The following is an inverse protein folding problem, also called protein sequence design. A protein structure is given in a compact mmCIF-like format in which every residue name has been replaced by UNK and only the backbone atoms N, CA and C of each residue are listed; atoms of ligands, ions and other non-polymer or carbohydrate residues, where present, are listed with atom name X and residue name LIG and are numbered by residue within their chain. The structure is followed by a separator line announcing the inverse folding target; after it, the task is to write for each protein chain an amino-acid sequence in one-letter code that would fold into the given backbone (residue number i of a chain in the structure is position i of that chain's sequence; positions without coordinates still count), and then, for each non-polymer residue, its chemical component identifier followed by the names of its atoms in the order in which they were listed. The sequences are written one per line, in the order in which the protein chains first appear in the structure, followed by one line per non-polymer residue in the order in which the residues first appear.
data_IF_424879792049
#
_entry.id   IF_424879792049
#
_cell.length_a   1.000
_cell.length_b   1.000
_cell.length_c   1.000
_cell.angle_alpha   90.00
_cell.angle_beta   90.00
_cell.angle_gamma   90.00
#
_symmetry.space_group_name_H-M   'P 1'
#
loop_
_entity.id
_entity.type
_entity.pdbx_description
1 polymer ?
#
# COMPACT_ATOMS: atom_id res chain seq x y z
N UNK A 1 -0.32 75.26 12.23
CA UNK A 1 0.40 73.86 11.66
C UNK A 1 1.49 72.33 12.51
N UNK A 2 0.34 71.73 12.23
CA UNK A 2 0.69 70.21 12.76
C UNK A 2 -0.17 69.57 11.90
N UNK A 3 0.12 68.72 10.47
CA UNK A 3 -0.22 67.41 10.07
C UNK A 3 -0.43 66.80 10.52
N UNK A 4 -1.96 65.86 10.03
CA UNK A 4 -2.13 64.46 10.72
C UNK A 4 -1.87 63.64 9.72
N UNK A 5 -0.80 62.34 9.62
CA UNK A 5 -0.84 61.72 8.83
C UNK A 5 -2.00 60.50 9.36
N UNK A 6 -2.56 59.97 8.67
CA UNK A 6 -3.27 58.46 8.65
C UNK A 6 -3.01 57.65 7.91
N UNK A 7 -2.22 56.69 8.71
CA UNK A 7 -1.50 55.77 7.83
C UNK A 7 -2.57 54.78 7.50
N UNK A 8 -2.80 54.46 6.17
CA UNK A 8 -3.76 53.72 5.96
C UNK A 8 -3.22 52.10 6.00
N UNK A 9 -3.05 51.30 6.22
CA UNK A 9 -2.75 50.23 6.14
C UNK A 9 -3.34 48.92 5.28
N UNK A 10 -3.79 48.53 3.91
CA UNK A 10 -4.00 48.06 3.15
C UNK A 10 -3.44 46.49 3.49
N UNK A 11 -3.63 45.57 4.43
CA UNK A 11 -4.12 44.09 4.43
C UNK A 11 -3.94 43.41 3.16
N UNK A 12 -2.78 43.51 2.25
CA UNK A 12 -3.46 42.62 0.93
C UNK A 12 -4.07 41.31 1.46
N UNK A 13 -5.13 40.85 1.07
CA UNK A 13 -5.54 39.56 1.52
C UNK A 13 -5.09 38.51 0.19
N UNK A 14 -3.95 37.81 0.61
CA UNK A 14 -3.85 36.42 0.11
C UNK A 14 -4.54 35.62 0.29
N UNK A 15 -5.09 34.38 -0.64
CA UNK A 15 -5.84 33.09 -0.34
C UNK A 15 -5.07 32.24 0.50
N UNK A 16 -5.59 31.87 1.51
CA UNK A 16 -5.14 31.46 2.40
C UNK A 16 -5.73 29.62 1.86
N UNK A 17 -4.29 29.38 1.30
CA UNK A 17 -4.85 27.64 0.86
C UNK A 17 -4.54 26.87 2.13
N UNK A 18 -5.33 26.97 3.18
CA UNK A 18 -5.30 26.69 4.55
C UNK A 18 -5.15 24.88 4.43
N UNK A 19 -4.33 24.47 5.17
CA UNK A 19 -3.76 23.06 5.25
C UNK A 19 -4.96 22.05 5.77
N UNK A 20 -5.72 20.93 5.32
CA UNK A 20 -6.59 20.11 6.13
C UNK A 20 -6.03 19.56 7.36
N UNK A 21 -5.86 20.09 8.31
CA UNK A 21 -5.49 19.52 9.56
C UNK A 21 -5.86 20.91 10.75
N UNK A 22 -7.50 20.52 11.08
CA UNK A 22 -7.48 20.50 12.56
C UNK A 22 -8.43 19.25 13.00
N UNK A 23 -7.61 18.10 13.50
CA UNK A 23 -7.96 17.56 14.14
C UNK A 23 -8.35 17.47 15.39
N UNK A 24 -9.58 17.28 15.51
CA UNK A 24 -10.33 17.74 17.13
C UNK A 24 -10.07 16.54 17.93
N UNK A 25 -9.34 16.76 19.06
CA UNK A 25 -8.72 15.61 20.14
C UNK A 25 -9.54 15.00 20.36
N UNK A 26 -9.06 13.60 20.29
CA UNK A 26 -10.23 12.76 20.09
C UNK A 26 -10.99 11.69 19.33
N UNK A 27 -10.39 12.20 17.69
CA UNK A 27 -11.18 11.71 17.02
C UNK A 27 -10.11 11.62 15.65
N UNK A 28 -8.49 10.72 15.81
CA UNK A 28 -7.84 10.58 14.65
C UNK A 28 -7.66 9.62 13.84
N UNK A 29 -8.87 9.44 13.14
CA UNK A 29 -8.96 8.06 12.01
C UNK A 29 -8.72 8.72 10.51
N UNK A 30 -7.62 9.06 10.79
CA UNK A 30 -7.03 9.86 9.34
C UNK A 30 -7.63 8.85 8.06
N UNK A 31 -7.98 9.34 7.29
CA UNK A 31 -8.06 8.63 5.55
C UNK A 31 -6.35 8.75 4.95
N UNK A 32 -5.43 8.16 5.10
CA UNK A 32 -4.13 8.67 4.64
C UNK A 32 -4.01 8.62 2.50
N UNK A 33 -4.87 7.86 2.22
CA UNK A 33 -5.02 7.63 0.62
C UNK A 33 -6.44 7.17 0.24
N UNK A 34 -7.22 7.45 -1.13
CA UNK A 34 -8.38 7.00 -1.33
C UNK A 34 -8.15 6.85 -2.84
N UNK A 35 -8.68 6.06 -3.04
CA UNK A 35 -9.19 5.64 -5.03
C UNK A 35 -10.39 5.17 -5.25
N UNK A 36 -11.47 5.66 -6.08
CA UNK A 36 -12.64 5.67 -7.04
C UNK A 36 -12.06 4.47 -7.96
N UNK A 37 -12.82 3.37 -7.75
CA UNK A 37 -13.08 2.30 -8.86
C UNK A 37 -14.46 2.06 -8.89
N UNK A 38 -14.43 1.06 -10.08
CA UNK A 38 -15.91 0.53 -10.45
C UNK A 38 -15.53 -0.81 -9.75
N UNK A 39 -16.62 -1.77 -9.40
CA UNK A 39 -17.34 -2.92 -9.61
C UNK A 39 -18.30 -3.13 -9.85
N UNK A 40 -18.51 -4.48 -10.86
CA UNK A 40 -19.64 -4.81 -11.27
C UNK A 40 -20.86 -3.89 -11.41
N UNK A 41 -20.07 -2.05 -12.49
CA UNK A 41 -21.28 -1.30 -13.01
C UNK A 41 -21.28 -0.53 -11.81
N UNK A 42 -20.72 -0.72 -10.21
CA UNK A 42 -20.90 0.35 -9.26
C UNK A 42 -19.90 0.84 -8.68
N UNK A 43 -19.58 2.35 -8.47
CA UNK A 43 -18.93 3.24 -8.06
C UNK A 43 -18.53 3.06 -6.80
N UNK A 44 -17.38 2.73 -6.57
CA UNK A 44 -16.61 2.64 -4.72
C UNK A 44 -15.50 3.26 -5.09
N UNK A 45 -15.24 3.44 -3.43
CA UNK A 45 -14.24 4.00 -3.41
C UNK A 45 -13.58 3.43 -1.98
N UNK A 46 -12.02 2.84 -2.33
CA UNK A 46 -11.13 2.49 -1.38
C UNK A 46 -10.61 3.64 -0.42
N UNK A 47 -10.53 3.51 0.65
CA UNK A 47 -9.66 4.48 1.64
C UNK A 47 -8.52 3.52 2.47
N UNK A 48 -7.43 4.35 2.40
CA UNK A 48 -6.55 3.44 3.04
C UNK A 48 -7.18 4.66 4.45
N UNK A 49 -6.65 4.05 5.58
CA UNK A 49 -6.76 4.53 7.00
C UNK A 49 -6.10 4.22 8.16
N UNK A 50 -5.63 4.63 9.15
CA UNK A 50 -5.23 4.52 10.28
C UNK A 50 -5.80 5.06 11.82
N UNK A 51 -5.87 3.84 12.78
CA UNK A 51 -6.60 4.12 13.63
C UNK A 51 -5.90 3.64 14.90
N UNK A 52 -5.39 4.45 15.58
CA UNK A 52 -4.45 4.04 16.88
C UNK A 52 -3.59 3.28 16.52
N UNK A 53 -2.59 3.40 15.01
CA UNK A 53 -1.45 2.85 15.07
C UNK A 53 -2.10 1.01 13.98
N UNK A 54 -3.23 1.57 13.95
CA UNK A 54 -4.18 -0.02 12.95
C UNK A 54 -4.15 0.90 11.28
N UNK A 55 -3.31 0.19 10.64
CA UNK A 55 -3.76 0.37 8.89
C UNK A 55 -4.58 -0.61 8.69
N UNK A 56 -6.02 0.10 8.15
CA UNK A 56 -6.83 -0.66 7.13
C UNK A 56 -6.76 -0.51 6.09
N UNK A 57 -7.50 -1.04 5.05
CA UNK A 57 -8.49 -0.77 4.10
C UNK A 57 -9.52 -0.59 4.22
N UNK A 58 -10.71 0.15 3.90
CA UNK A 58 -11.93 0.49 4.01
C UNK A 58 -12.52 0.54 2.25
N UNK A 59 -13.79 -0.33 1.98
CA UNK A 59 -14.25 0.05 0.88
C UNK A 59 -16.26 0.91 1.14
N UNK A 60 -16.38 1.58 0.86
CA UNK A 60 -17.33 2.26 0.97
C UNK A 60 -18.46 2.63 -0.68
N UNK A 61 -19.50 2.15 -0.57
CA UNK A 61 -20.29 2.92 -1.90
C UNK A 61 -20.81 4.29 -2.02
N UNK A 62 -21.23 4.65 -2.97
CA UNK A 62 -21.18 6.08 -3.54
C UNK A 62 -22.68 6.69 -2.37
N UNK A 63 -23.16 5.97 -1.75
CA UNK A 63 -24.16 6.01 -0.62
C UNK A 63 -23.56 6.08 0.62
N UNK A 64 -22.04 6.22 0.29
CA UNK A 64 -21.34 5.83 1.96
C UNK A 64 -21.35 5.01 2.60
N UNK A 65 -22.05 3.81 2.79
CA UNK A 65 -22.42 2.64 3.40
C UNK A 65 -21.00 1.66 3.12
N UNK A 66 -20.60 1.37 4.21
CA UNK A 66 -19.01 0.56 4.03
C UNK A 66 -19.24 -1.07 3.63
N UNK A 67 -19.18 -1.56 2.72
CA UNK A 67 -18.96 -2.67 2.20
C UNK A 67 -17.77 -4.26 2.34
N UNK A 68 -16.71 -3.45 2.82
CA UNK A 68 -15.31 -4.29 3.23
C UNK A 68 -14.92 -3.41 4.15
N UNK A 69 -13.88 -4.06 5.09
CA UNK A 69 -12.89 -3.49 6.03
C UNK A 69 -11.46 -4.31 5.75
N UNK A 70 -10.24 -4.32 5.69
CA UNK A 70 -9.24 -5.65 6.06
C UNK A 70 -9.18 -5.66 6.93
N UNK A 71 -8.55 -6.95 7.51
CA UNK A 71 -7.29 -6.69 8.92
C UNK A 71 -6.58 -5.89 8.68
N UNK A 72 -6.03 -5.81 9.88
CA UNK A 72 -4.96 -4.64 10.25
C UNK A 72 -3.89 -5.21 9.71
N UNK A 73 -3.19 -4.26 8.56
CA UNK A 73 -2.26 -4.24 7.27
C UNK A 73 -1.00 -4.14 8.46
N UNK A 74 -0.39 -3.55 9.26
CA UNK A 74 0.94 -2.63 9.62
C UNK A 74 0.40 -1.56 10.79
N UNK A 75 1.20 -1.09 11.23
CA UNK A 75 1.30 0.22 12.11
C UNK A 75 1.78 1.41 11.76
N UNK A 76 2.29 1.72 10.27
CA UNK A 76 2.56 2.85 9.39
C UNK A 76 2.74 2.32 8.22
N UNK A 77 2.65 3.53 7.69
CA UNK A 77 2.55 3.97 6.00
C UNK A 77 3.65 3.44 5.61
N UNK A 78 3.55 2.86 4.07
CA UNK A 78 4.24 2.22 3.41
C UNK A 78 4.16 2.47 2.13
N UNK A 79 5.05 2.62 1.33
CA UNK A 79 5.20 2.99 -0.15
C UNK A 79 5.03 1.80 -1.32
N UNK A 80 4.96 1.26 -2.07
CA UNK A 80 5.39 0.57 -3.08
C UNK A 80 5.61 1.15 -4.72
N UNK A 81 6.07 0.37 -5.34
CA UNK A 81 6.26 0.69 -6.78
C UNK A 81 5.29 0.26 -7.66
N UNK A 82 4.68 0.91 -8.59
CA UNK A 82 3.57 0.25 -9.66
C UNK A 82 3.86 1.32 -11.01
N UNK A 83 4.02 0.76 -12.20
CA UNK A 83 4.03 1.64 -13.23
C UNK A 83 4.98 2.83 -12.90
N UNK A 84 5.98 2.33 -12.51
CA UNK A 84 7.61 3.13 -12.09
C UNK A 84 6.54 4.60 -11.52
N UNK A 85 5.86 4.62 -10.29
CA UNK A 85 5.54 5.55 -9.34
C UNK A 85 5.43 5.03 -7.95
N UNK A 86 6.09 5.53 -7.07
CA UNK A 86 5.53 5.25 -5.88
C UNK A 86 4.03 5.56 -5.47
N UNK A 87 3.61 4.70 -4.94
CA UNK A 87 1.74 4.31 -4.47
C UNK A 87 1.89 3.72 -3.05
N UNK A 88 0.77 4.30 -1.81
CA UNK A 88 0.90 4.02 -0.83
C UNK A 88 -0.75 3.30 -0.54
N UNK A 89 -1.71 3.41 -1.63
CA UNK A 89 -2.72 2.68 -2.32
C UNK A 89 -2.94 2.56 -3.66
N UNK A 90 -3.43 1.15 -4.37
CA UNK A 90 -3.86 1.45 -5.55
C UNK A 90 -4.93 0.55 -5.83
N UNK A 91 -5.59 0.65 -7.15
CA UNK A 91 -6.41 0.08 -7.40
C UNK A 91 -6.40 -0.58 -9.46
N UNK A 92 -6.20 -1.66 -9.15
CA UNK A 92 -5.77 -1.85 -10.51
C UNK A 92 -6.18 -4.06 -11.15
N UNK A 93 -6.93 -3.79 -12.11
CA UNK A 93 -7.01 -4.95 -12.84
C UNK A 93 -5.80 -5.86 -13.01
N UNK A 94 -5.13 -6.72 -12.29
CA UNK A 94 -4.20 -7.48 -12.15
C UNK A 94 -4.68 -8.50 -12.93
N UNK A 95 -5.08 -9.12 -12.68
CA UNK A 95 -5.58 -10.84 -13.37
C UNK A 95 -6.75 -11.00 -14.60
N UNK A 96 -7.42 -9.62 -15.15
CA UNK A 96 -7.38 -9.81 -16.16
C UNK A 96 -9.57 -9.68 -16.18
N UNK A 97 -10.14 -10.12 -14.91
CA UNK A 97 -11.45 -10.46 -15.15
C UNK A 97 -12.19 -9.42 -15.23
N UNK A 98 -11.48 -8.17 -15.10
CA UNK A 98 -12.46 -6.50 -15.19
C UNK A 98 -12.74 -6.11 -13.53
N UNK A 99 -12.84 -7.15 -12.71
CA UNK A 99 -12.97 -6.70 -11.24
C UNK A 99 -11.60 -5.77 -10.77
N UNK A 100 -11.09 -5.12 -10.42
CA UNK A 100 -9.95 -4.85 -10.04
C UNK A 100 -9.70 -4.82 -8.47
N UNK A 101 -8.56 -5.37 -8.46
CA UNK A 101 -7.77 -5.71 -6.90
C UNK A 101 -7.65 -4.41 -6.29
N UNK A 102 -7.61 -4.46 -5.07
CA UNK A 102 -7.06 -3.41 -4.14
C UNK A 102 -5.82 -3.77 -3.48
N UNK A 103 -4.48 -2.92 -3.83
CA UNK A 103 -3.24 -2.80 -3.60
C UNK A 103 -2.96 -2.30 -2.37
N UNK A 104 -2.23 -2.40 -1.63
CA UNK A 104 -1.77 -1.60 0.08
C UNK A 104 -0.44 -2.24 0.37
N UNK A 105 0.48 -1.03 0.68
CA UNK A 105 1.99 -1.56 1.44
C UNK A 105 1.29 -0.89 2.96
N UNK A 106 1.67 -1.67 4.11
CA UNK A 106 2.62 -1.12 5.30
C UNK A 106 3.64 -1.76 6.04
N UNK A 107 4.17 -0.50 6.48
CA UNK A 107 5.30 -1.26 7.78
C UNK A 107 4.50 -2.08 9.07
N UNK A 108 4.99 -3.21 9.03
CA UNK A 108 4.54 -4.28 10.55
C UNK A 108 5.81 -4.50 11.35
N UNK A 109 6.12 -3.44 12.28
CA UNK A 109 7.18 -4.02 13.37
C UNK A 109 8.58 -3.06 12.30
N UNK A 110 9.84 -3.17 13.23
CA UNK A 110 10.61 -2.02 13.18
C UNK A 110 11.17 -2.31 11.55
N UNK A 111 11.45 -3.34 10.79
CA UNK A 111 12.57 -3.26 9.48
C UNK A 111 11.92 -3.95 8.10
N UNK A 112 10.29 -4.33 9.06
CA UNK A 112 9.75 -5.54 7.92
C UNK A 112 8.24 -4.48 7.41
N UNK A 113 8.09 -5.09 6.32
CA UNK A 113 6.71 -4.48 5.45
C UNK A 113 6.21 -5.47 4.77
N UNK A 114 4.86 -5.17 4.19
CA UNK A 114 3.64 -5.87 3.89
C UNK A 114 3.40 -5.16 2.81
N UNK A 115 3.20 -6.01 1.21
CA UNK A 115 2.49 -5.64 -0.05
C UNK A 115 1.21 -7.01 0.21
N UNK A 116 0.17 -6.19 0.10
CA UNK A 116 -0.81 -6.77 0.50
C UNK A 116 -1.77 -6.39 -1.02
N UNK A 117 -2.42 -7.62 -1.26
CA UNK A 117 -3.64 -7.68 -2.40
C UNK A 117 -4.59 -8.39 -2.14
N UNK A 118 -6.05 -7.53 -2.71
CA UNK A 118 -7.02 -8.31 -2.55
C UNK A 118 -7.83 -8.16 -3.49
N UNK A 119 -8.84 -9.27 -3.87
CA UNK A 119 -9.27 -9.62 -5.13
C UNK A 119 -10.59 -9.15 -4.23
N UNK A 120 -11.84 -9.32 -5.31
CA UNK A 120 -13.05 -9.50 -4.87
C UNK A 120 -13.62 -10.95 -5.24
N UNK A 121 -14.14 -11.40 -4.10
CA UNK A 121 -14.91 -12.65 -4.05
C UNK A 121 -16.27 -12.33 -4.66
N UNK A 122 -16.86 -13.05 -5.54
CA UNK A 122 -18.05 -12.42 -6.05
C UNK A 122 -18.95 -13.47 -5.43
N UNK A 123 -18.54 -14.66 -4.79
CA UNK A 123 -19.87 -15.62 -4.22
C UNK A 123 -19.96 -15.15 -2.45
N UNK A 124 -18.92 -14.17 -2.38
CA UNK A 124 -19.26 -14.14 -0.75
C UNK A 124 -19.33 -12.36 -1.14
N UNK A 125 -19.37 -11.56 -1.99
CA UNK A 125 -19.57 -10.25 -2.39
C UNK A 125 -19.27 -9.39 -1.39
N UNK A 126 -17.35 -9.87 -1.09
CA UNK A 126 -16.30 -9.28 -0.31
C UNK A 126 -15.23 -8.96 -0.87
N UNK A 127 -14.11 -8.69 -0.79
CA UNK A 127 -12.94 -8.80 -0.52
C UNK A 127 -12.27 -9.39 0.06
N UNK A 128 -11.09 -10.39 -0.27
CA UNK A 128 -10.29 -11.61 0.35
C UNK A 128 -8.57 -11.23 -0.46
N UNK A 129 -7.90 -11.60 0.69
CA UNK A 129 -6.43 -11.47 0.31
C UNK A 129 -6.06 -12.56 -0.70
N UNK A 130 -5.37 -12.52 -1.77
CA UNK A 130 -4.44 -12.81 -2.57
C UNK A 130 -3.43 -13.29 -2.54
N UNK A 131 -3.14 -14.87 -1.93
CA UNK A 131 -2.28 -15.22 -1.40
C UNK A 131 -0.78 -15.17 -2.09
N UNK A 132 0.37 -15.39 -1.25
CA UNK A 132 1.79 -15.12 -2.14
C UNK A 132 1.86 -16.67 -0.98
N UNK A 133 2.13 -17.69 -1.86
CA UNK A 133 2.72 -19.31 -2.26
C UNK A 133 4.27 -19.45 -2.68
N UNK A 134 4.86 -20.05 -1.60
CA UNK A 134 6.24 -20.36 -1.82
C UNK A 134 6.94 -21.95 -1.39
N UNK A 135 6.15 -22.79 -2.55
CA UNK A 135 5.85 -24.26 -1.99
C UNK A 135 6.82 -24.77 -1.58
N UNK A 136 8.40 -24.35 -2.02
CA UNK A 136 9.55 -24.81 -1.57
C UNK A 136 9.95 -24.47 -0.15
N UNK A 137 9.45 -23.62 0.17
CA UNK A 137 9.31 -23.10 1.49
C UNK A 137 8.23 -24.01 2.58
N UNK A 138 7.40 -24.71 1.79
CA UNK A 138 6.23 -25.07 2.63
C UNK A 138 5.38 -23.25 3.30
N UNK A 139 5.43 -22.38 2.06
CA UNK A 139 4.85 -21.58 3.23
C UNK A 139 4.03 -20.88 1.84
N UNK A 140 2.38 -20.84 2.76
CA UNK A 140 1.38 -20.17 2.21
C UNK A 140 0.98 -18.26 2.99
N UNK A 141 0.68 -16.94 2.58
CA UNK A 141 0.22 -15.99 3.01
C UNK A 141 -0.65 -15.40 2.54
N UNK A 142 -0.96 -14.15 3.21
CA UNK A 142 -1.76 -13.67 2.62
C UNK A 142 -1.29 -12.35 2.38
N UNK A 143 -0.11 -11.74 2.14
CA UNK A 143 1.05 -10.97 1.88
C UNK A 143 2.47 -11.30 1.45
N UNK A 144 2.89 -10.49 0.68
CA UNK A 144 4.47 -10.18 0.30
C UNK A 144 4.87 -9.71 0.94
N UNK A 145 6.40 -10.04 1.39
CA UNK A 145 7.43 -9.35 2.77
C UNK A 145 8.18 -9.53 1.87
N UNK A 146 8.82 -7.94 2.67
CA UNK A 146 9.99 -7.23 2.11
C UNK A 146 10.42 -7.23 4.08
N UNK A 147 11.60 -7.75 4.41
CA UNK A 147 12.07 -7.93 6.04
C UNK A 147 13.53 -6.38 5.55
N UNK A 148 13.84 -6.25 4.44
CA UNK A 148 14.57 -4.36 4.63
C UNK A 148 13.43 -3.96 4.20
N UNK A 149 13.69 -2.84 5.99
CA UNK A 149 12.86 -1.34 5.47
C UNK A 149 13.45 -0.42 4.37
N UNK A 150 12.82 0.22 3.49
CA UNK A 150 12.88 1.11 2.87
C UNK A 150 11.64 1.74 2.52
N UNK A 151 11.76 3.22 2.95
CA UNK A 151 10.70 4.39 2.63
C UNK A 151 10.35 4.42 1.67
N UNK A 152 10.97 4.57 0.16
CA UNK A 152 10.69 4.74 -1.52
C UNK A 152 9.72 3.80 -1.57
N UNK A 153 9.58 2.31 -1.36
CA UNK A 153 8.87 1.60 -2.19
C UNK A 153 9.54 0.57 -3.03
N UNK A 154 10.78 0.59 -3.57
CA UNK A 154 11.43 0.24 -4.54
C UNK A 154 11.86 -1.57 -3.71
N UNK A 155 11.66 -1.57 -2.71
CA UNK A 155 11.82 -2.64 -1.95
C UNK A 155 10.15 -3.64 -2.15
N UNK A 156 9.17 -3.14 -2.80
CA UNK A 156 8.16 -3.87 -3.26
C UNK A 156 7.53 -3.16 -4.46
N UNK A 157 7.99 -3.80 -5.88
CA UNK A 157 7.48 -3.63 -6.76
C UNK A 157 6.60 -4.25 -7.84
N UNK A 158 5.98 -3.88 -8.58
CA UNK A 158 5.04 -4.66 -9.72
C UNK A 158 6.10 -4.29 -10.97
N UNK A 159 6.56 -4.95 -11.80
CA UNK A 159 7.01 -5.54 -12.82
C UNK A 159 6.59 -5.68 -13.86
N UNK A 160 5.41 -5.67 -13.34
CA UNK A 160 4.44 -5.79 -14.85
C UNK A 160 2.97 -6.39 -14.04
N UNK A 161 1.87 -6.02 -14.28
CA UNK A 161 0.25 -6.38 -13.46
C UNK A 161 0.38 -7.98 -12.68
N UNK A 162 0.93 -8.81 -13.56
CA UNK A 162 0.84 -10.00 -13.07
C UNK A 162 2.67 -10.49 -12.60
N UNK A 163 3.50 -9.51 -12.18
CA UNK A 163 4.95 -10.04 -11.40
C UNK A 163 5.39 -9.07 -10.54
N UNK A 164 5.69 -9.64 -9.34
CA UNK A 164 5.87 -8.90 -8.51
C UNK A 164 7.43 -9.02 -7.71
N UNK A 165 8.17 -7.86 -7.88
CA UNK A 165 9.16 -7.97 -6.58
C UNK A 165 9.59 -7.76 -5.27
N UNK A 166 9.76 -8.27 -4.23
CA UNK A 166 10.18 -7.93 -3.00
C UNK A 166 11.89 -8.33 -2.89
N UNK A 167 12.65 -6.87 -2.24
CA UNK A 167 13.68 -7.05 -1.62
C UNK A 167 13.62 -7.71 -0.36
N UNK A 168 14.20 -8.50 0.23
CA UNK A 168 14.59 -9.03 1.32
C UNK A 168 16.18 -9.41 0.98
N UNK A 169 16.30 -10.30 2.52
CA UNK A 169 17.52 -11.29 2.88
C UNK A 169 17.19 -12.42 2.45
N UNK A 170 18.42 -13.23 1.52
CA UNK A 170 18.47 -14.16 1.14
C UNK A 170 19.85 -15.57 2.30
N UNK A 171 18.88 -16.25 3.30
CA UNK A 171 19.80 -16.94 3.98
C UNK A 171 19.78 -18.40 3.36
N UNK A 172 21.37 -18.81 3.95
CA UNK A 172 21.97 -19.95 3.51
C UNK A 172 21.66 -21.33 4.68
N UNK A 173 21.62 -22.25 4.48
CA UNK A 173 21.09 -23.75 4.97
C UNK A 173 22.94 -24.09 5.24
N UNK A 174 23.68 -23.51 5.05
CA UNK A 174 24.69 -23.36 5.14
C UNK A 174 25.54 -22.96 6.50
N UNK A 175 26.23 -23.87 7.74
CA UNK A 175 26.70 -22.21 8.30
C UNK A 175 27.62 -21.40 8.58
N UNK A 176 27.42 -20.51 9.07
CA UNK A 176 28.43 -19.30 8.59
C UNK A 176 28.76 -18.36 7.08
N UNK A 177 27.87 -19.12 6.11
CA UNK A 177 27.22 -18.05 5.13
C UNK A 177 26.67 -16.96 5.93
N UNK A 178 26.80 -15.73 5.58
CA UNK A 178 25.93 -14.70 6.14
C UNK A 178 24.93 -14.85 5.16
N UNK A 179 23.78 -13.85 5.55
CA UNK A 179 22.72 -13.35 4.71
C UNK A 179 23.10 -12.53 4.17
N UNK A 180 22.56 -12.45 2.58
CA UNK A 180 22.63 -11.48 1.87
C UNK A 180 21.33 -10.69 1.12
N UNK A 181 21.81 -9.64 0.80
CA UNK A 181 20.35 -9.21 0.16
C UNK A 181 19.72 -9.72 -1.44
N UNK A 182 18.58 -10.31 -1.11
CA UNK A 182 18.34 -10.80 -2.68
C UNK A 182 17.28 -9.98 -3.12
N UNK A 183 16.80 -10.61 -4.32
CA UNK A 183 15.23 -9.82 -4.80
C UNK A 183 14.59 -11.59 -5.10
N UNK A 184 12.69 -11.27 -4.70
CA UNK A 184 12.53 -12.52 -4.74
C UNK A 184 11.31 -12.13 -5.80
N UNK A 185 11.00 -12.86 -5.99
CA UNK A 185 9.57 -12.34 -7.59
C UNK A 185 8.83 -13.91 -7.14
N UNK A 186 7.45 -12.97 -7.27
CA UNK A 186 6.15 -13.86 -7.49
C UNK A 186 5.86 -13.73 -8.93
N UNK A 187 5.18 -14.57 -9.64
CA UNK A 187 3.91 -14.48 -10.46
C UNK A 187 2.31 -14.39 -9.76
N UNK A 188 1.39 -13.80 -10.41
CA UNK A 188 0.22 -14.15 -10.83
C UNK A 188 -0.17 -15.36 -11.67
N UNK A 189 -0.68 -16.75 -10.73
CA UNK A 189 -1.19 -17.38 -11.42
C UNK A 189 -2.49 -18.18 -10.84
N UNK A 190 -3.57 -18.46 -11.45
CA UNK A 190 -4.68 -19.33 -10.99
C UNK A 190 -5.08 -18.51 -9.65
N UNK A 191 -5.04 -17.35 -9.41
CA UNK A 191 -5.89 -16.46 -8.24
C UNK A 191 -4.84 -16.06 -6.94
N UNK A 192 -3.48 -16.57 -7.09
CA UNK A 192 -2.40 -16.50 -6.19
C UNK A 192 -1.14 -15.98 -6.76
N UNK A 193 -0.12 -15.48 -6.48
CA UNK A 193 1.25 -15.06 -6.98
C UNK A 193 1.99 -16.11 -6.22
N UNK A 194 2.58 -17.14 -7.05
CA UNK A 194 3.81 -17.91 -6.86
C UNK A 194 4.74 -17.91 -6.89
N UNK A 195 5.67 -18.17 -5.96
CA UNK A 195 6.96 -17.82 -6.32
C UNK A 195 7.40 -18.89 -7.68
N UNK A 196 8.53 -17.62 -8.19
CA UNK A 196 9.55 -18.44 -9.84
C UNK A 196 10.73 -18.12 -9.28
N UNK A 197 11.41 -17.38 -8.39
CA UNK A 197 13.35 -17.55 -7.98
C UNK A 197 13.11 -16.41 -7.02
N UNK A 198 14.62 -16.59 -6.09
CA UNK A 198 15.14 -15.73 -5.54
C UNK A 198 16.47 -15.28 -6.00
N UNK A 199 17.40 -14.38 -6.27
CA UNK A 199 18.81 -14.03 -6.29
C UNK A 199 19.19 -13.10 -5.66
N UNK A 200 20.45 -12.94 -5.39
CA UNK A 200 21.14 -11.62 -4.87
C UNK A 200 21.18 -10.29 -5.83
N UNK A 201 20.80 -9.52 -5.03
CA UNK A 201 21.10 -8.10 -5.30
C UNK A 201 22.69 -7.88 -6.04
N UNK A 202 22.42 -7.68 -7.28
CA UNK A 202 23.61 -7.47 -7.95
C UNK A 202 24.37 -5.95 -6.78
N UNK A 203 25.66 -6.79 -7.25
CA UNK A 203 26.65 -5.87 -6.43
C UNK A 203 27.63 -5.11 -7.21
N UNK A 204 27.93 -3.52 -7.23
CA UNK A 204 28.21 -3.30 -8.94
C UNK A 204 30.13 -3.16 -8.31
N UNK A 205 31.08 -4.35 -9.42
CA UNK A 205 32.33 -4.45 -8.76
C UNK A 205 32.89 -3.30 -9.14
#
# INVERSE_FOLDING_TARGET
MKKVFYAIFAILLMPLSVFAGLAVPGEANPVLATEKFELDGQQLTVEKRIDNMNLTLRVIDAEGKQIFTSETLGSEEKLFVIDREAASLKVRDLNGDKRPELIAAAFYGPNASGLYIFTYDTAARTFKPMQFVHTAADLTRDFLVSDLRQENGEDLMFLADDVVRALGMIYSTEPDVEAVAGFYFYKLADGAFKFIESKPVPVDE
#
